data_IF_066432490916
#
_entry.id   IF_066432490916
#
_cell.length_a   1.000
_cell.length_b   1.000
_cell.length_c   1.000
_cell.angle_alpha   90.00
_cell.angle_beta   90.00
_cell.angle_gamma   90.00
#
_symmetry.space_group_name_H-M   'P 1'
#
loop_
_entity.id
_entity.type
_entity.pdbx_description
1 polymer ?
#
# COMPACT_ATOMS: atom_id res chain seq x y z
N UNK A 1 -6.85 14.06 8.53
CA UNK A 1 -7.05 13.86 7.78
C UNK A 1 -8.19 15.38 6.84
N UNK A 2 -7.62 16.48 6.27
CA UNK A 2 -8.52 17.28 5.58
C UNK A 2 -9.15 16.49 4.35
N UNK A 3 -10.24 16.84 4.68
CA UNK A 3 -10.92 16.27 3.01
C UNK A 3 -10.63 17.06 1.37
N UNK A 4 -10.43 16.06 0.89
CA UNK A 4 -9.65 16.54 -0.41
C UNK A 4 -11.04 17.12 -1.02
N UNK A 5 -10.78 18.63 -1.09
CA UNK A 5 -11.78 19.50 -2.16
C UNK A 5 -11.61 20.25 -3.09
N UNK A 6 -12.55 19.76 -4.15
CA UNK A 6 -12.47 20.19 -5.31
C UNK A 6 -11.22 19.52 -6.56
N UNK A 7 -12.05 18.06 -7.06
CA UNK A 7 -12.42 17.71 -7.96
C UNK A 7 -13.75 17.03 -7.81
N UNK A 8 -14.90 16.88 -8.87
CA UNK A 8 -16.22 15.90 -8.13
C UNK A 8 -15.60 14.84 -8.85
N UNK A 9 -14.77 14.32 -7.89
CA UNK A 9 -14.13 12.39 -8.31
C UNK A 9 -15.28 11.97 -8.50
N UNK A 10 -14.95 10.95 -9.14
CA UNK A 10 -15.86 9.35 -10.14
C UNK A 10 -16.36 9.28 -8.04
N UNK A 11 -17.44 9.10 -8.02
CA UNK A 11 -18.39 8.44 -6.90
C UNK A 11 -17.93 6.80 -6.83
N UNK A 12 -17.21 6.69 -6.01
CA UNK A 12 -16.23 5.49 -5.64
C UNK A 12 -16.20 4.57 -4.38
N UNK A 13 -16.21 3.34 -4.17
CA UNK A 13 -16.53 2.75 -2.95
C UNK A 13 -14.90 2.28 -2.37
N UNK A 14 -14.48 2.34 -2.45
CA UNK A 14 -13.05 1.72 -1.89
C UNK A 14 -13.20 0.63 -0.43
N UNK A 15 -12.44 -0.66 -0.47
CA UNK A 15 -13.09 -1.59 0.57
C UNK A 15 -11.76 -2.35 0.42
N UNK A 16 -11.47 -3.31 0.90
CA UNK A 16 -10.40 -4.33 2.02
C UNK A 16 -10.75 -5.54 1.21
N UNK A 17 -10.14 -6.14 0.90
CA UNK A 17 -10.41 -7.71 0.60
C UNK A 17 -9.22 -8.83 1.01
N UNK A 18 -9.68 -9.93 2.10
CA UNK A 18 -8.45 -10.85 1.80
C UNK A 18 -9.00 -11.83 1.02
N UNK A 19 -8.09 -12.12 0.62
CA UNK A 19 -8.17 -13.34 -0.52
C UNK A 19 -6.81 -14.19 -0.46
N UNK A 20 -7.51 -15.90 -0.52
CA UNK A 20 -6.28 -16.53 -0.84
C UNK A 20 -5.90 -16.66 -2.68
N UNK A 21 -4.25 -16.87 -2.56
CA UNK A 21 -4.38 -16.80 -4.21
C UNK A 21 -4.60 -18.72 -4.50
N UNK A 22 -5.60 -19.04 -5.59
CA UNK A 22 -5.10 -19.76 -5.63
C UNK A 22 -4.43 -20.70 -6.37
N UNK A 23 -3.64 -19.52 -7.41
CA UNK A 23 -2.02 -20.17 -8.06
C UNK A 23 -0.79 -18.79 -8.02
N UNK A 24 -0.07 -18.77 -7.15
CA UNK A 24 1.06 -18.12 -6.94
C UNK A 24 2.07 -18.31 -8.16
N UNK A 25 2.38 -17.31 -8.98
CA UNK A 25 3.56 -17.59 -9.93
C UNK A 25 4.75 -18.15 -9.26
N UNK A 26 4.81 -17.48 -8.29
CA UNK A 26 6.29 -17.37 -7.20
C UNK A 26 5.28 -17.70 -5.63
N UNK A 27 6.74 -18.10 -4.91
CA UNK A 27 6.17 -18.35 -3.73
C UNK A 27 6.79 -16.83 -2.80
N UNK A 28 5.77 -16.49 -1.80
CA UNK A 28 5.73 -15.26 -1.52
C UNK A 28 6.78 -15.51 -0.45
N UNK A 29 7.61 -14.58 -0.73
CA UNK A 29 9.38 -14.34 0.72
C UNK A 29 9.19 -13.33 1.07
N UNK A 30 9.05 -13.26 2.35
CA UNK A 30 10.12 -11.86 2.58
C UNK A 30 11.16 -12.42 2.97
N UNK A 31 11.88 -11.32 2.81
CA UNK A 31 13.29 -11.58 3.48
C UNK A 31 14.10 -10.14 4.27
N UNK A 32 13.89 -10.14 5.19
CA UNK A 32 14.40 -11.29 5.91
C UNK A 32 12.61 -11.57 6.60
N UNK A 33 11.49 -12.94 6.79
CA UNK A 33 10.32 -13.07 7.14
C UNK A 33 10.23 -14.72 7.13
N UNK A 34 9.37 -14.69 8.30
CA UNK A 34 8.15 -16.08 8.13
C UNK A 34 8.13 -16.54 6.79
N UNK A 35 7.87 -17.46 6.80
CA UNK A 35 6.70 -18.26 5.22
C UNK A 35 5.46 -17.18 5.14
N UNK A 36 4.67 -16.94 4.82
CA UNK A 36 3.38 -16.56 4.48
C UNK A 36 2.60 -17.30 3.57
N UNK A 37 3.18 -18.52 3.17
CA UNK A 37 2.28 -19.64 2.25
C UNK A 37 0.60 -19.93 2.74
N UNK A 38 0.34 -19.81 4.00
CA UNK A 38 -1.18 -19.62 4.43
C UNK A 38 -1.40 -18.31 5.06
N UNK A 39 -0.75 -17.34 4.97
CA UNK A 39 -1.41 -15.74 5.36
C UNK A 39 -2.39 -15.24 4.01
N UNK A 40 -3.80 -14.87 4.40
CA UNK A 40 -4.54 -14.42 3.39
C UNK A 40 -3.96 -13.02 2.57
N UNK A 41 -3.88 -12.83 1.43
CA UNK A 41 -3.57 -11.85 0.94
C UNK A 41 -4.81 -10.40 0.25
N UNK A 42 -4.17 -9.16 1.31
CA UNK A 42 -5.25 -8.29 1.27
C UNK A 42 -4.78 -7.70 0.11
N UNK A 43 -5.79 -7.16 -0.50
CA UNK A 43 -5.77 -6.46 -1.65
C UNK A 43 -7.11 -4.90 -1.38
N UNK A 44 -7.12 -3.97 -2.33
CA UNK A 44 -8.03 -2.94 -1.92
C UNK A 44 -8.91 -3.23 -3.87
N UNK A 45 -10.17 -3.59 -3.01
CA UNK A 45 -11.08 -3.21 -4.32
C UNK A 45 -11.71 -1.51 -4.46
N UNK A 46 -11.75 -1.34 -5.56
CA UNK A 46 -12.57 0.16 -6.02
C UNK A 46 -14.14 -0.08 -6.48
N UNK A 47 -14.35 0.37 -6.47
CA UNK A 47 -16.52 0.08 -7.27
C UNK A 47 -16.50 1.33 -7.59
N UNK A 48 -17.12 1.66 -8.42
CA UNK A 48 -17.99 2.83 -9.17
C UNK A 48 -19.62 2.65 -8.36
N UNK A 49 -19.88 3.32 -7.61
CA UNK A 49 -21.22 3.40 -7.03
C UNK A 49 -22.64 3.23 -7.95
N UNK A 50 -22.54 3.78 -8.99
CA UNK A 50 -23.24 3.70 -10.15
C UNK A 50 -23.67 2.89 -10.83
N UNK A 51 -22.58 1.29 -10.73
CA UNK A 51 -22.61 0.25 -11.71
C UNK A 51 -21.81 -0.91 -10.85
N UNK A 52 -21.49 -2.20 -11.23
CA UNK A 52 -21.17 -3.28 -11.01
C UNK A 52 -19.75 -3.08 -11.36
N UNK A 53 -19.57 -2.41 -12.08
CA UNK A 53 -17.65 -1.76 -12.63
C UNK A 53 -16.78 -1.78 -11.20
N UNK A 54 -16.23 -2.92 -11.04
CA UNK A 54 -14.76 -2.75 -9.93
C UNK A 54 -13.62 -3.52 -10.21
N UNK A 55 -12.45 -3.07 -9.68
CA UNK A 55 -11.32 -2.88 -9.87
C UNK A 55 -10.70 -3.41 -8.24
N UNK A 56 -9.29 -4.38 -8.61
CA UNK A 56 -8.68 -4.62 -7.77
C UNK A 56 -7.28 -4.04 -8.09
N UNK A 57 -7.23 -3.17 -6.74
CA UNK A 57 -5.17 -2.93 -6.20
C UNK A 57 -4.63 -3.65 -5.36
N UNK A 58 -3.11 -4.13 -6.50
CA UNK A 58 -3.02 -5.23 -5.62
C UNK A 58 -1.36 -4.44 -5.89
N UNK A 59 -0.56 -4.22 -4.81
CA UNK A 59 0.73 -3.16 -4.79
C UNK A 59 1.34 -4.23 -3.95
N UNK A 60 1.07 -5.67 -3.03
CA UNK A 60 2.14 -6.51 -3.44
C UNK A 60 1.78 -7.64 -4.26
N UNK A 61 1.64 -7.56 -5.31
CA UNK A 61 1.14 -8.65 -6.25
C UNK A 61 2.44 -9.23 -7.08
N UNK A 62 2.88 -8.10 -6.57
CA UNK A 62 4.82 -8.66 -7.17
C UNK A 62 5.24 -9.62 -6.55
N UNK A 63 4.97 -9.62 -4.78
CA UNK A 63 5.11 -10.70 -4.54
C UNK A 63 4.95 -12.45 -4.80
N UNK A 64 3.57 -12.38 -5.61
CA UNK A 64 3.61 -13.51 -6.40
C UNK A 64 3.80 -13.66 -7.68
N UNK A 65 4.92 -12.60 -8.12
CA UNK A 65 5.11 -12.45 -9.62
C UNK A 65 4.31 -11.53 -10.50
N UNK A 66 3.18 -11.31 -10.21
CA UNK A 66 1.71 -10.62 -10.86
C UNK A 66 2.85 -9.05 -11.12
N UNK A 67 2.62 -8.93 -11.97
CA UNK A 67 3.05 -7.55 -12.56
C UNK A 67 2.20 -6.35 -12.58
N UNK A 68 0.61 -6.75 -12.48
CA UNK A 68 -0.40 -5.47 -13.11
C UNK A 68 -0.74 -5.14 -11.69
N UNK A 69 -0.77 -3.75 -11.53
CA UNK A 69 -1.43 -3.45 -9.97
C UNK A 69 -2.89 -3.10 -10.11
N UNK A 70 -3.25 -2.86 -11.12
CA UNK A 70 -4.69 -2.48 -11.27
C UNK A 70 -5.47 -3.38 -12.62
N UNK A 71 -6.46 -4.22 -11.94
CA UNK A 71 -6.89 -5.40 -13.07
C UNK A 71 -8.55 -5.30 -12.63
N UNK A 72 -9.43 -5.81 -13.83
CA UNK A 72 -11.09 -5.92 -13.18
C UNK A 72 -11.36 -6.45 -12.29
N UNK A 73 -11.98 -6.60 -11.06
CA UNK A 73 -12.46 -7.21 -10.17
C UNK A 73 -12.64 -8.68 -10.60
N UNK A 74 -13.91 -9.31 -11.11
CA UNK A 74 -13.99 -10.38 -11.81
C UNK A 74 -12.53 -10.92 -12.50
N UNK A 75 -12.05 -10.23 -13.20
CA UNK A 75 -10.59 -10.91 -13.81
C UNK A 75 -9.65 -11.38 -12.90
N UNK A 76 -9.38 -10.74 -12.06
CA UNK A 76 -7.97 -10.84 -10.86
C UNK A 76 -8.57 -11.77 -9.95
N UNK A 77 -9.43 -12.67 -9.56
CA UNK A 77 -10.44 -13.25 -8.89
C UNK A 77 -10.24 -14.99 -9.60
N UNK A 78 -10.93 -14.53 -11.46
CA UNK A 78 -10.50 -15.67 -11.90
C UNK A 78 -8.78 -16.36 -12.76
N UNK A 79 -8.29 -14.97 -12.95
CA UNK A 79 -6.97 -15.75 -13.38
C UNK A 79 -5.92 -16.05 -12.09
N UNK A 80 -6.15 -15.31 -11.40
CA UNK A 80 -5.56 -16.31 -10.20
C UNK A 80 -5.80 -16.87 -9.48
N UNK A 81 -7.36 -17.54 -9.51
CA UNK A 81 -8.25 -18.53 -8.96
C UNK A 81 -7.87 -18.18 -7.43
N UNK A 82 -8.38 -16.90 -7.13
CA UNK A 82 -8.80 -16.15 -5.82
C UNK A 82 -10.37 -16.91 -5.08
N UNK A 83 -10.03 -17.09 -3.94
CA UNK A 83 -10.92 -17.32 -3.19
C UNK A 83 -11.21 -16.31 -1.95
N UNK A 84 -12.04 -15.50 -1.77
CA UNK A 84 -12.46 -14.37 -1.04
C UNK A 84 -12.34 -15.23 0.42
N UNK A 85 -11.91 -14.74 1.14
CA UNK A 85 -12.16 -14.96 3.09
C UNK A 85 -13.13 -14.98 3.75
N UNK A 86 -13.47 -13.23 3.68
CA UNK A 86 -13.99 -12.66 4.21
C UNK A 86 -14.89 -11.46 3.30
N UNK A 87 -15.92 -10.87 4.21
CA UNK A 87 -16.56 -10.26 3.76
C UNK A 87 -15.78 -8.46 3.39
N UNK A 88 -15.76 -7.86 2.24
CA UNK A 88 -15.38 -6.89 2.32
C UNK A 88 -14.99 -5.65 3.23
N UNK A 89 -14.60 -5.25 3.54
CA UNK A 89 -14.39 -4.19 4.71
C UNK A 89 -14.16 -2.73 4.35
N UNK A 90 -14.98 -1.55 4.67
CA UNK A 90 -14.62 -0.41 3.89
C UNK A 90 -13.07 0.14 4.60
N UNK A 91 -12.47 0.86 2.92
CA UNK A 91 -10.84 0.98 3.64
C UNK A 91 -10.95 2.08 4.37
N UNK A 92 -10.69 2.46 5.61
CA UNK A 92 -10.38 3.22 6.46
C UNK A 92 -9.09 2.97 7.43
N UNK A 93 -7.68 2.78 6.86
CA UNK A 93 -7.07 2.06 7.10
C UNK A 93 -5.69 3.35 6.86
N UNK A 94 -4.99 3.44 8.68
CA UNK A 94 -3.90 4.70 8.32
C UNK A 94 -2.73 4.10 7.53
N UNK A 95 -1.68 4.47 7.60
CA UNK A 95 -0.64 4.35 7.02
C UNK A 95 0.24 3.41 7.85
N UNK A 96 0.17 3.85 9.05
CA UNK A 96 0.68 2.32 10.14
C UNK A 96 -0.56 1.76 10.92
N UNK A 97 -1.29 1.37 10.28
CA UNK A 97 -2.78 0.56 10.95
C UNK A 97 -2.57 -0.80 11.08
N UNK A 98 -1.44 -1.42 10.34
CA UNK A 98 -1.00 -2.49 10.33
C UNK A 98 0.19 -3.14 11.62
N UNK A 99 1.20 -2.03 11.33
CA UNK A 99 2.12 -1.91 12.95
C UNK A 99 1.30 -1.63 14.36
N UNK A 100 0.02 -1.17 14.57
CA UNK A 100 -1.00 -0.95 15.45
C UNK A 100 -1.16 -2.21 15.76
N UNK A 101 -2.18 -3.03 14.47
CA UNK A 101 -2.41 -4.33 15.16
C UNK A 101 -1.24 -5.40 15.09
N UNK A 102 0.00 -5.11 14.80
CA UNK A 102 1.06 -5.62 15.36
C UNK A 102 1.96 -5.75 16.81
N UNK A 103 1.77 -4.51 17.20
CA UNK A 103 1.42 -3.96 18.62
C UNK A 103 0.97 -4.55 19.71
N UNK A 104 -0.19 -5.49 19.57
CA UNK A 104 -1.01 -5.85 19.58
C UNK A 104 -1.01 -7.72 20.29
N UNK A 105 0.28 -7.64 19.27
CA UNK A 105 0.35 -9.28 19.16
C UNK A 105 1.44 -9.77 19.96
N UNK A 106 1.28 -10.07 21.19
CA UNK A 106 2.25 -10.86 22.56
C UNK A 106 3.86 -11.03 21.67
N UNK A 107 3.94 -11.89 20.76
CA UNK A 107 4.51 -12.58 20.11
C UNK A 107 5.43 -12.09 19.36
N UNK A 108 5.16 -10.37 18.46
CA UNK A 108 5.72 -9.37 17.60
C UNK A 108 6.34 -8.69 19.12
N UNK A 109 5.98 -8.78 20.17
CA UNK A 109 5.95 -7.58 21.06
C UNK A 109 7.76 -8.35 22.26
N UNK A 110 8.09 -9.12 22.14
CA UNK A 110 8.62 -10.03 22.60
C UNK A 110 9.91 -8.79 23.16
N UNK A 111 10.72 -8.98 22.35
CA UNK A 111 11.90 -8.14 22.81
C UNK A 111 12.14 -6.51 22.82
N UNK A 112 13.22 -6.25 22.90
CA UNK A 112 13.38 -4.73 22.64
C UNK A 112 13.74 -4.32 21.30
N UNK A 113 14.34 -4.94 20.74
CA UNK A 113 14.69 -4.87 19.35
C UNK A 113 13.62 -4.88 18.19
N UNK A 114 12.82 -5.92 18.53
CA UNK A 114 11.10 -6.07 17.40
C UNK A 114 10.42 -4.36 17.80
N UNK A 115 10.23 -4.07 18.89
CA UNK A 115 10.02 -2.83 19.31
C UNK A 115 10.55 -1.55 18.68
N UNK A 116 12.04 -1.51 18.65
CA UNK A 116 12.91 -0.83 18.48
C UNK A 116 12.78 -0.58 16.61
N UNK A 117 12.09 -1.70 16.32
CA UNK A 117 12.17 -1.80 14.71
C UNK A 117 10.69 -1.32 14.38
N UNK A 118 9.69 -1.31 15.25
CA UNK A 118 8.42 -1.07 13.94
C UNK A 118 8.70 0.30 14.84
N UNK A 119 9.25 0.82 15.64
CA UNK A 119 9.05 2.42 15.73
C UNK A 119 9.63 2.73 14.64
N UNK A 120 11.01 2.47 13.93
CA UNK A 120 11.76 3.04 13.30
C UNK A 120 10.89 2.84 11.43
N UNK A 121 10.03 1.82 11.87
CA UNK A 121 9.30 1.46 10.22
C UNK A 121 8.28 3.00 10.05
N UNK A 122 7.69 2.94 11.66
CA UNK A 122 6.61 3.83 11.94
C UNK A 122 7.00 4.48 11.59
N UNK A 123 8.08 5.36 12.06
CA UNK A 123 8.55 6.85 11.79
C UNK A 123 8.91 6.92 10.16
N UNK A 124 9.61 5.75 9.41
CA UNK A 124 9.62 5.34 8.22
C UNK A 124 8.42 6.20 7.39
N UNK A 125 7.24 5.23 7.73
CA UNK A 125 6.22 5.21 7.24
C UNK A 125 5.38 6.43 7.38
N UNK A 126 5.50 7.30 8.50
CA UNK A 126 4.79 8.68 8.39
C UNK A 126 5.57 9.39 7.69
N UNK A 127 6.96 9.51 7.82
CA UNK A 127 8.05 10.47 6.25
C UNK A 127 7.41 10.18 5.22
N UNK A 128 7.29 9.42 4.84
CA UNK A 128 6.80 8.84 3.40
C UNK A 128 5.31 9.34 2.79
N UNK A 129 4.42 8.82 4.08
CA UNK A 129 2.90 9.69 3.83
C UNK A 129 3.56 11.21 3.93
N UNK A 130 4.00 12.28 4.58
CA UNK A 130 4.28 13.55 4.61
C UNK A 130 4.57 14.02 3.13
N UNK A 131 5.48 13.20 2.74
CA UNK A 131 6.23 13.36 1.28
C UNK A 131 4.16 12.93 0.28
N UNK A 132 3.90 12.19 0.05
CA UNK A 132 2.53 11.71 -0.45
C UNK A 132 1.97 13.07 -0.20
N UNK A 133 1.14 13.66 1.01
CA UNK A 133 0.17 14.72 1.21
C UNK A 133 0.84 15.89 0.51
N UNK A 134 2.15 16.09 0.68
CA UNK A 134 2.82 18.03 0.41
C UNK A 134 3.42 17.25 -1.09
N UNK A 135 3.33 16.18 -1.68
CA UNK A 135 3.87 15.81 -3.41
C UNK A 135 2.77 15.95 -4.75
N UNK A 136 1.92 15.09 -3.91
CA UNK A 136 1.06 13.88 -4.78
C UNK A 136 -0.01 14.85 -4.51
N UNK A 137 -0.63 15.40 -5.86
CA UNK A 137 -2.21 16.15 -5.83
C UNK A 137 -2.95 15.57 -6.74
N UNK A 138 -3.89 16.03 -6.94
CA UNK A 138 -5.37 15.23 -7.98
C UNK A 138 -4.84 15.93 -9.18
N UNK A 139 -4.20 16.53 -9.54
CA UNK A 139 -3.69 16.81 -11.34
C UNK A 139 -2.25 16.34 -11.22
N UNK A 140 -1.86 15.61 -10.39
CA UNK A 140 -0.85 14.94 -10.75
C UNK A 140 -0.60 13.89 -12.14
N UNK A 141 -1.81 13.60 -13.01
CA UNK A 141 -2.21 12.95 -13.81
C UNK A 141 -2.31 13.69 -14.65
N UNK A 142 -2.94 14.96 -14.57
CA UNK A 142 -2.85 15.97 -15.67
C UNK A 142 -2.14 16.33 -16.88
N UNK A 143 -2.30 16.76 -18.09
CA UNK A 143 -1.28 16.87 -19.29
C UNK A 143 -1.17 16.07 -19.94
N UNK A 144 -0.27 16.67 -20.86
CA UNK A 144 0.22 15.45 -22.14
C UNK A 144 1.26 14.29 -21.67
N UNK A 145 1.44 13.15 -22.31
CA UNK A 145 2.06 12.17 -21.63
C UNK A 145 3.58 12.66 -21.60
N UNK A 146 4.35 13.70 -22.07
CA UNK A 146 5.36 14.27 -21.84
C UNK A 146 5.72 15.27 -20.67
N UNK A 147 4.14 15.74 -20.27
CA UNK A 147 4.37 16.45 -19.06
C UNK A 147 4.40 15.66 -17.61
N UNK A 148 3.32 14.57 -17.90
CA UNK A 148 3.31 13.34 -16.74
C UNK A 148 4.20 12.89 -16.81
N UNK A 149 5.26 12.24 -18.05
CA UNK A 149 6.70 11.83 -17.89
C UNK A 149 7.36 12.84 -17.00
N UNK A 150 7.65 14.30 -17.05
CA UNK A 150 8.35 15.02 -16.58
C UNK A 150 7.87 15.09 -15.36
N UNK A 151 6.59 15.24 -14.57
CA UNK A 151 6.27 15.32 -13.29
C UNK A 151 6.39 14.04 -12.70
N UNK A 152 6.59 12.72 -13.06
CA UNK A 152 6.85 11.86 -12.68
C UNK A 152 8.64 11.63 -12.41
N UNK A 153 9.27 11.97 -12.95
CA UNK A 153 10.71 12.09 -12.95
C UNK A 153 11.06 12.74 -12.06
N UNK A 154 10.24 14.37 -11.87
CA UNK A 154 10.89 15.27 -10.91
C UNK A 154 10.27 14.70 -9.44
N UNK A 155 9.23 14.27 -9.47
CA UNK A 155 8.57 13.51 -8.30
C UNK A 155 8.91 12.36 -7.39
N UNK A 156 10.00 11.54 -8.32
CA UNK A 156 10.78 10.03 -7.92
C UNK A 156 12.26 10.88 -7.30
N UNK A 157 13.04 12.15 -8.10
CA UNK A 157 13.79 12.47 -7.28
C UNK A 157 13.96 13.32 -6.43
N UNK A 158 12.42 14.27 -6.01
CA UNK A 158 12.38 14.63 -4.46
C UNK A 158 12.20 13.57 -3.53
N UNK A 159 11.45 12.35 -3.88
CA UNK A 159 11.36 11.39 -3.30
C UNK A 159 12.53 10.60 -2.71
N UNK A 160 13.13 10.53 -3.85
CA UNK A 160 14.61 9.87 -3.09
C UNK A 160 15.38 10.85 -2.24
N UNK A 161 15.28 12.08 -2.39
CA UNK A 161 15.98 12.98 -1.50
C UNK A 161 15.06 13.21 -0.43
N UNK A 162 13.72 13.33 0.38
CA UNK A 162 13.17 13.03 1.00
C UNK A 162 13.19 11.85 1.78
N UNK A 163 13.11 10.50 1.18
CA UNK A 163 13.48 9.34 1.84
C UNK A 163 15.19 9.23 2.08
N UNK A 164 15.79 10.01 1.83
CA UNK A 164 17.27 9.43 2.25
C UNK A 164 17.67 11.02 3.94
N UNK A 165 16.58 12.10 3.69
CA UNK A 165 16.74 12.85 4.81
C UNK A 165 16.09 11.84 6.25
N UNK A 166 15.37 10.89 6.14
CA UNK A 166 15.01 10.29 7.20
C UNK A 166 16.18 9.40 7.77
N UNK A 167 17.67 8.85 6.95
CA UNK A 167 18.13 7.96 7.32
C UNK A 167 19.11 9.51 8.04
N UNK A 168 19.34 10.28 7.61
CA UNK A 168 20.65 12.05 8.44
C UNK A 168 19.81 11.92 9.86
N UNK A 169 18.20 12.13 10.01
CA UNK A 169 18.06 12.19 11.20
C UNK A 169 18.20 11.25 12.05
N UNK A 170 18.23 10.01 12.02
CA UNK A 170 18.49 8.92 12.52
C UNK A 170 19.72 8.76 13.53
N UNK A 171 21.28 9.18 12.48
CA UNK A 171 21.87 9.59 12.98
C UNK A 171 22.44 10.06 13.86
N UNK A 172 21.77 11.64 13.93
CA UNK A 172 21.88 13.13 14.64
C UNK A 172 21.65 11.82 16.30
N UNK A 173 20.83 11.72 17.02
CA UNK A 173 20.70 10.96 18.09
C UNK A 173 21.91 9.75 18.92
N UNK A 174 23.14 9.88 18.42
CA UNK A 174 24.10 9.19 18.85
C UNK A 174 24.96 9.81 19.10
N UNK A 175 25.10 11.01 19.68
CA UNK A 175 26.36 11.98 20.59
C UNK A 175 26.50 12.05 22.16
#
# INVERSE_FOLDING_TARGET
MKPFLHSPGVPSTIEVLDIRIGKPLLPPKLIPGPDLSNCPHTVIKVGLLSTTESWIVDTAGCQYGFQEVLVPFNKYIADKACQVVREPTIYNWTETKDLDYFSTLPFMNKSRAQKQDREVERKARLHFADFVDRHVSADILDGSASEFSNKLDSLVDRLKIHMLSFGGSQNGTQA
#
